data_IF_728626861638
#
_entry.id   IF_728626861638
#
_cell.length_a   1.000
_cell.length_b   1.000
_cell.length_c   1.000
_cell.angle_alpha   90.00
_cell.angle_beta   90.00
_cell.angle_gamma   90.00
#
_symmetry.space_group_name_H-M   'P 1'
#
loop_
_entity.id
_entity.type
_entity.pdbx_description
1 polymer ?
#
# COMPACT_ATOMS: atom_id res chain seq x y z
N UNK A 1 -29.28 22.12 8.22
CA UNK A 1 -29.53 21.60 7.15
C UNK A 1 -28.59 21.56 6.45
N UNK A 2 -27.34 20.95 6.13
CA UNK A 2 -25.91 20.73 5.73
C UNK A 2 -26.07 19.70 4.32
N UNK A 3 -25.91 20.46 3.66
CA UNK A 3 -25.82 19.61 2.08
C UNK A 3 -24.17 18.82 1.86
N UNK A 4 -24.02 17.69 2.16
CA UNK A 4 -23.34 16.40 1.36
C UNK A 4 -23.18 16.70 0.08
N UNK A 5 -22.16 17.91 -1.02
CA UNK A 5 -21.57 18.26 -2.18
C UNK A 5 -20.24 17.54 -1.88
N UNK A 6 -19.97 16.41 -1.70
CA UNK A 6 -18.41 16.00 -2.53
C UNK A 6 -17.93 14.63 -2.55
N UNK A 7 -18.68 13.90 -2.97
CA UNK A 7 -18.47 12.30 -3.14
C UNK A 7 -18.20 12.07 -4.53
N UNK A 8 -17.28 12.81 -5.58
CA UNK A 8 -16.96 11.96 -6.64
C UNK A 8 -15.64 12.83 -7.24
N UNK A 9 -14.83 12.18 -5.96
CA UNK A 9 -13.49 12.23 -6.13
C UNK A 9 -12.53 10.63 -5.72
N UNK A 10 -13.47 9.92 -4.54
CA UNK A 10 -12.69 8.76 -4.65
C UNK A 10 -12.35 8.14 -5.82
N UNK A 11 -13.41 8.12 -6.83
CA UNK A 11 -13.01 7.05 -7.75
C UNK A 11 -11.45 7.21 -9.02
N UNK A 12 -11.45 8.32 -8.95
CA UNK A 12 -10.12 8.51 -9.36
C UNK A 12 -8.69 8.42 -8.86
N UNK A 13 -8.62 7.81 -7.78
CA UNK A 13 -7.74 7.31 -7.12
C UNK A 13 -7.21 6.14 -7.50
N UNK A 14 -8.22 5.31 -7.18
CA UNK A 14 -8.26 4.34 -7.74
C UNK A 14 -7.61 3.78 -9.60
N UNK A 15 -8.09 4.53 -9.96
CA UNK A 15 -7.72 4.17 -11.44
C UNK A 15 -6.00 4.90 -11.73
N UNK A 16 -5.36 5.19 -10.42
CA UNK A 16 -4.10 5.95 -11.09
C UNK A 16 -3.16 4.61 -10.60
N UNK A 17 -3.30 3.71 -9.90
CA UNK A 17 -2.58 2.99 -9.23
C UNK A 17 -2.30 1.75 -10.27
N UNK A 18 -2.84 1.57 -11.39
CA UNK A 18 -2.57 1.27 -12.77
C UNK A 18 -1.72 1.26 -13.95
N UNK A 19 -1.07 2.76 -13.48
CA UNK A 19 -0.65 3.13 -15.06
C UNK A 19 1.08 3.38 -14.56
N UNK A 20 1.58 3.18 -13.77
CA UNK A 20 2.77 3.71 -12.74
C UNK A 20 4.01 2.54 -14.01
N UNK A 21 3.96 1.99 -13.82
CA UNK A 21 5.25 0.78 -15.06
C UNK A 21 4.83 0.45 -16.41
N UNK A 22 5.25 1.96 -17.12
CA UNK A 22 5.77 1.53 -18.21
C UNK A 22 7.40 1.68 -18.62
N UNK A 23 7.94 0.60 -18.30
CA UNK A 23 9.38 -0.19 -18.88
C UNK A 23 9.03 -1.16 -19.48
N UNK A 24 9.65 -0.95 -20.65
CA UNK A 24 10.37 -2.22 -21.90
C UNK A 24 9.25 -3.19 -21.95
N UNK A 25 8.31 -3.30 -23.37
CA UNK A 25 7.80 -4.79 -23.70
C UNK A 25 8.56 -6.07 -23.15
N UNK A 26 8.29 -6.55 -22.46
CA UNK A 26 9.02 -8.00 -21.86
C UNK A 26 8.48 -9.19 -22.86
N UNK A 27 9.13 -10.13 -24.05
CA UNK A 27 8.79 -11.14 -24.93
C UNK A 27 8.46 -11.82 -24.44
N UNK A 28 6.81 -12.58 -24.59
CA UNK A 28 6.59 -13.80 -24.13
C UNK A 28 7.47 -14.34 -24.29
N UNK A 29 8.94 -14.99 -24.71
CA UNK A 29 10.16 -15.72 -24.74
C UNK A 29 10.91 -16.13 -23.35
N UNK A 30 11.01 -14.38 -22.88
CA UNK A 30 11.33 -14.60 -21.67
C UNK A 30 10.93 -15.22 -20.14
N UNK A 31 9.76 -15.52 -20.22
CA UNK A 31 9.38 -16.56 -19.29
C UNK A 31 9.30 -17.80 -19.16
N UNK A 32 10.30 -18.42 -19.51
CA UNK A 32 10.46 -19.92 -19.69
C UNK A 32 11.59 -20.24 -18.00
N UNK A 33 10.44 -20.26 -17.28
CA UNK A 33 11.36 -20.30 -15.46
C UNK A 33 10.61 -19.45 -14.42
N UNK A 34 9.64 -18.45 -15.15
CA UNK A 34 9.24 -17.20 -14.43
C UNK A 34 7.90 -18.05 -13.08
N UNK A 35 7.93 -18.30 -12.28
CA UNK A 35 6.59 -18.63 -11.17
C UNK A 35 5.23 -17.50 -11.90
N UNK A 36 4.17 -18.01 -12.26
CA UNK A 36 3.11 -17.28 -12.73
C UNK A 36 2.30 -16.78 -11.07
N UNK A 37 2.72 -15.49 -11.68
CA UNK A 37 2.31 -14.19 -10.06
C UNK A 37 0.30 -14.18 -10.89
N UNK A 38 -0.23 -13.78 -9.57
CA UNK A 38 -1.77 -13.69 -9.75
C UNK A 38 -1.51 -12.24 -8.93
N UNK A 39 -2.92 -11.63 -8.54
CA UNK A 39 -3.23 -10.59 -8.66
C UNK A 39 -4.34 -11.25 -7.80
N UNK A 40 -4.68 -11.04 -6.23
CA UNK A 40 -5.68 -10.33 -5.70
C UNK A 40 -6.43 -8.64 -5.87
N UNK A 41 -7.33 -9.19 -6.36
CA UNK A 41 -8.40 -7.65 -6.61
C UNK A 41 -9.18 -7.46 -5.74
N UNK A 42 -9.94 -6.66 -5.47
CA UNK A 42 -11.27 -5.96 -5.24
C UNK A 42 -12.28 -5.62 -6.33
N UNK A 43 -13.58 -5.72 -5.85
CA UNK A 43 -14.56 -5.84 -7.26
C UNK A 43 -15.35 -4.80 -6.50
N UNK A 44 -14.76 -4.10 -5.87
CA UNK A 44 -15.79 -2.54 -5.07
C UNK A 44 -15.52 -1.27 -6.45
N UNK A 45 -16.19 -1.80 -6.94
CA UNK A 45 -16.03 -0.19 -8.22
C UNK A 45 -17.44 0.20 -9.17
N UNK A 46 -17.97 0.85 -9.69
CA UNK A 46 -18.74 1.64 -9.94
C UNK A 46 -19.65 1.00 -11.55
N UNK A 47 -18.72 -0.21 -11.91
CA UNK A 47 -19.35 -1.09 -13.01
C UNK A 47 -19.70 -2.10 -12.21
N UNK A 48 -19.67 -2.62 -11.46
CA UNK A 48 -20.59 -3.30 -10.48
C UNK A 48 -21.53 -2.97 -9.99
N UNK A 49 -21.13 -1.64 -9.17
CA UNK A 49 -21.98 -1.22 -8.19
C UNK A 49 -22.78 -0.31 -7.93
N UNK A 50 -23.38 0.18 -7.76
CA UNK A 50 -24.18 1.84 -7.77
C UNK A 50 -23.52 2.66 -6.46
N UNK A 51 -23.06 3.63 -6.52
CA UNK A 51 -22.54 4.56 -5.49
C UNK A 51 -23.04 4.79 -4.30
N UNK A 52 -24.84 4.50 -4.46
CA UNK A 52 -25.60 4.29 -3.09
C UNK A 52 -25.38 2.90 -2.41
N UNK A 53 -25.05 1.90 -3.27
CA UNK A 53 -23.94 0.54 -2.52
C UNK A 53 -23.01 0.53 -2.30
N UNK A 54 -22.38 0.98 -3.16
CA UNK A 54 -20.94 0.95 -2.44
C UNK A 54 -20.59 1.85 -0.99
N UNK A 55 -21.41 3.36 -0.60
CA UNK A 55 -21.64 3.93 0.32
C UNK A 55 -22.46 3.25 1.42
N UNK A 56 -22.79 2.06 1.03
CA UNK A 56 -23.63 1.44 2.40
C UNK A 56 -22.28 0.38 2.31
N UNK A 57 -22.11 -0.55 1.90
CA UNK A 57 -21.26 -1.29 1.96
C UNK A 57 -19.93 -0.71 2.78
N UNK A 58 -19.25 0.01 2.21
CA UNK A 58 -18.30 1.21 3.40
C UNK A 58 -18.46 1.84 3.93
N UNK A 59 -19.67 2.36 4.52
CA UNK A 59 -20.36 2.98 5.81
C UNK A 59 -20.22 2.12 6.94
N UNK A 60 -20.21 0.47 6.70
CA UNK A 60 -20.58 0.17 7.25
C UNK A 60 -19.33 -0.37 8.24
N UNK A 61 -19.48 -0.47 9.40
CA UNK A 61 -18.50 -0.43 10.39
C UNK A 61 -17.60 -2.02 10.79
N UNK A 62 -18.47 -3.08 10.35
CA UNK A 62 -18.13 -3.99 10.36
C UNK A 62 -17.55 -4.53 8.99
N UNK A 63 -17.49 -3.76 8.15
CA UNK A 63 -16.96 -3.79 7.20
C UNK A 63 -15.18 -4.12 6.89
N UNK A 64 -14.57 -3.20 7.75
CA UNK A 64 -13.38 -2.75 7.70
C UNK A 64 -12.80 -4.05 8.55
N UNK A 65 -13.36 -4.32 9.59
CA UNK A 65 -13.29 -5.53 10.81
C UNK A 65 -13.14 -6.88 9.47
N UNK A 66 -14.41 -6.86 8.68
CA UNK A 66 -14.42 -8.24 7.96
C UNK A 66 -12.76 -8.29 6.87
N UNK A 67 -12.06 -7.04 6.15
CA UNK A 67 -11.17 -6.90 5.51
C UNK A 67 -10.19 -7.09 6.69
N UNK A 68 -10.17 -7.17 7.46
CA UNK A 68 -8.94 -7.59 8.72
C UNK A 68 -9.22 -8.77 8.87
N UNK A 69 -10.12 -9.17 8.77
CA UNK A 69 -10.00 -11.04 9.05
C UNK A 69 -9.82 -11.80 8.16
N UNK A 70 -9.84 -11.12 6.72
CA UNK A 70 -9.65 -11.41 5.13
C UNK A 70 -8.11 -11.80 5.13
N UNK A 71 -8.11 -10.62 5.12
CA UNK A 71 -6.36 -10.36 5.20
C UNK A 71 -5.32 -11.57 6.14
N UNK A 72 -6.01 -11.42 7.50
CA UNK A 72 -5.18 -12.63 8.22
C UNK A 72 -5.74 -13.65 8.35
N UNK A 73 -6.44 -14.43 7.33
CA UNK A 73 -6.71 -15.58 6.96
C UNK A 73 -5.67 -15.81 5.57
N UNK A 74 -5.20 -14.57 4.19
CA UNK A 74 -4.57 -15.27 3.56
C UNK A 74 -3.55 -14.95 4.14
N UNK A 75 -2.64 -14.20 4.83
CA UNK A 75 -1.79 -14.23 5.46
C UNK A 75 -1.24 -15.83 6.38
N UNK A 76 -2.51 -16.18 6.81
CA UNK A 76 -1.88 -17.46 7.50
C UNK A 76 -2.26 -18.91 6.84
N UNK A 77 -2.94 -18.59 5.73
CA UNK A 77 -2.90 -19.73 4.91
C UNK A 77 -2.15 -20.74 4.55
N UNK A 78 -1.46 -21.62 4.53
CA UNK A 78 -0.71 -22.31 3.50
C UNK A 78 -1.22 -23.05 2.35
N UNK A 79 -2.13 -22.34 1.76
CA UNK A 79 -2.55 -22.39 0.38
C UNK A 79 -2.55 -21.35 -1.09
N UNK A 80 -2.03 -20.49 -0.07
CA UNK A 80 -0.98 -19.50 -0.79
C UNK A 80 0.11 -19.08 -0.60
N UNK A 81 1.09 -18.18 -1.03
CA UNK A 81 1.62 -17.32 -0.05
C UNK A 81 1.35 -15.59 -1.18
N UNK A 82 1.41 -15.16 0.17
CA UNK A 82 0.14 -14.30 -0.25
C UNK A 82 1.77 -12.83 0.18
N UNK A 83 2.00 -12.12 -0.84
CA UNK A 83 3.04 -11.04 -0.89
C UNK A 83 2.46 -9.88 -0.95
N UNK A 84 2.20 -9.19 -0.16
CA UNK A 84 1.43 -7.54 -0.34
C UNK A 84 2.96 -6.82 -0.26
N UNK A 85 2.78 -6.01 -1.50
CA UNK A 85 3.39 -4.86 -2.11
C UNK A 85 2.94 -3.65 -2.42
N UNK A 86 2.88 -2.99 -2.59
CA UNK A 86 2.35 -1.22 -3.15
C UNK A 86 3.43 -0.17 -3.13
N UNK A 87 3.66 -0.12 -4.15
CA UNK A 87 4.07 0.97 -4.75
C UNK A 87 2.79 2.00 -4.18
N UNK A 88 3.32 3.34 -2.96
CA UNK A 88 2.68 4.31 -2.86
C UNK A 88 2.80 5.53 -2.64
N UNK A 89 2.58 6.98 -2.45
CA UNK A 89 3.26 8.10 -2.15
C UNK A 89 3.12 8.12 -0.91
N UNK A 90 3.97 8.73 0.16
CA UNK A 90 4.03 9.31 1.31
C UNK A 90 4.50 10.68 1.29
N UNK A 91 3.71 11.94 1.49
CA UNK A 91 4.44 12.90 1.85
C UNK A 91 5.31 13.96 2.73
N UNK A 92 6.20 13.92 3.16
CA UNK A 92 6.96 14.55 3.68
C UNK A 92 6.34 16.06 4.14
N UNK A 93 5.97 16.28 5.10
CA UNK A 93 5.44 17.33 5.83
C UNK A 93 6.71 18.24 6.22
N UNK A 94 6.31 19.88 5.62
CA UNK A 94 7.54 20.88 5.99
C UNK A 94 7.92 20.94 4.93
N UNK A 95 8.71 22.58 4.98
CA UNK A 95 9.40 23.21 3.93
C UNK A 95 10.61 21.88 3.56
N UNK A 96 10.75 21.63 2.24
CA UNK A 96 11.44 21.02 1.81
C UNK A 96 13.15 21.36 1.59
N UNK A 97 14.16 21.29 2.29
CA UNK A 97 15.31 21.89 1.86
C UNK A 97 16.41 20.54 1.62
N UNK A 98 15.85 19.76 1.12
CA UNK A 98 16.53 18.56 0.38
C UNK A 98 17.23 18.37 -1.22
N UNK A 99 18.30 18.12 -1.72
CA UNK A 99 17.85 17.78 -2.92
C UNK A 99 16.81 16.99 -3.87
N UNK A 100 16.32 18.12 -4.94
CA UNK A 100 14.88 17.50 -5.67
C UNK A 100 14.87 16.14 -6.30
N UNK A 101 15.70 15.79 -6.65
CA UNK A 101 16.02 14.08 -6.70
C UNK A 101 15.48 13.27 -5.81
N UNK A 102 15.60 13.79 -4.63
CA UNK A 102 14.80 13.13 -3.57
C UNK A 102 13.25 13.05 -3.46
N UNK A 103 12.61 14.11 -3.87
CA UNK A 103 11.17 14.39 -4.42
C UNK A 103 10.66 13.84 -5.45
N UNK A 104 10.17 12.64 -5.48
CA UNK A 104 9.69 11.74 -6.82
C UNK A 104 8.71 11.40 -6.61
N UNK A 105 7.75 11.61 -5.50
CA UNK A 105 6.42 11.16 -5.10
C UNK A 105 5.55 11.26 -6.91
N UNK A 106 4.70 10.18 -6.87
CA UNK A 106 4.08 9.85 -8.33
C UNK A 106 4.63 10.03 -8.99
N UNK A 107 5.87 9.39 -9.15
CA UNK A 107 6.66 9.22 -10.45
C UNK A 107 7.32 10.43 -11.50
N UNK A 108 6.83 11.44 -10.77
CA UNK A 108 6.93 13.00 -10.56
C UNK A 108 8.49 13.25 -10.13
N UNK A 109 9.58 13.76 -10.57
CA UNK A 109 10.56 14.80 -9.73
C UNK A 109 9.88 16.14 -9.79
N UNK A 110 10.56 16.77 -9.14
CA UNK A 110 10.17 18.24 -8.43
C UNK A 110 8.99 18.37 -8.11
N UNK A 111 8.34 17.88 -7.44
CA UNK A 111 7.03 17.93 -6.49
C UNK A 111 7.40 18.88 -5.12
N UNK A 112 8.35 19.85 -5.03
CA UNK A 112 8.39 19.56 -3.73
C UNK A 112 7.46 21.29 -3.27
N UNK A 113 7.48 21.31 -2.10
CA UNK A 113 6.98 22.27 -1.47
C UNK A 113 5.30 22.21 -1.91
N UNK A 114 4.51 21.65 -1.93
CA UNK A 114 2.82 21.52 -2.12
C UNK A 114 2.48 22.04 -0.78
N UNK A 115 1.79 23.38 -1.84
CA UNK A 115 0.78 23.82 -0.59
C UNK A 115 -0.87 23.47 -0.68
N UNK A 116 -1.19 22.66 0.75
CA UNK A 116 -1.89 21.87 0.82
C UNK A 116 -2.92 22.19 2.06
N UNK A 117 -4.09 22.02 2.43
CA UNK A 117 -4.82 22.00 3.34
C UNK A 117 -5.36 20.47 3.44
N UNK A 118 -5.09 20.36 4.51
CA UNK A 118 -5.12 19.22 5.80
C UNK A 118 -5.58 19.41 6.95
N UNK A 119 -7.18 18.65 7.08
CA UNK A 119 -7.59 19.01 8.39
C UNK A 119 -7.91 20.61 8.49
N UNK A 120 -8.40 21.57 7.89
CA UNK A 120 -8.31 22.77 7.84
C UNK A 120 -6.90 23.72 8.37
N UNK A 121 -5.73 23.35 7.98
CA UNK A 121 -4.30 23.97 8.04
C UNK A 121 -3.75 23.58 7.17
N UNK A 122 -3.13 24.97 6.67
CA UNK A 122 -2.25 24.89 4.95
C UNK A 122 -0.66 24.47 5.90
N UNK A 123 -0.49 23.01 4.87
CA UNK A 123 1.10 22.97 5.01
C UNK A 123 1.70 22.85 3.92
N UNK A 124 2.66 22.60 3.93
CA UNK A 124 3.56 22.48 2.77
C UNK A 124 3.57 20.82 3.07
N UNK A 125 3.90 20.37 2.02
CA UNK A 125 4.28 19.00 1.49
C UNK A 125 5.32 18.43 0.53
N UNK A 126 6.16 17.78 0.43
CA UNK A 126 6.56 16.66 -0.35
C UNK A 126 6.36 15.39 -0.72
N UNK A 127 5.90 15.08 -1.80
CA UNK A 127 5.65 13.55 -2.11
C UNK A 127 7.25 12.99 -2.49
N UNK A 128 6.76 11.67 -1.85
CA UNK A 128 8.60 10.66 -1.90
C UNK A 128 7.35 9.31 -1.97
N UNK A 129 8.13 8.73 -3.11
CA UNK A 129 7.76 7.27 -3.57
C UNK A 129 8.65 5.91 -2.14
N UNK A 130 7.18 5.46 -1.94
CA UNK A 130 7.05 4.47 -0.96
C UNK A 130 6.64 3.38 -1.55
N UNK A 131 7.19 1.57 -0.83
CA UNK A 131 6.59 0.74 -1.02
C UNK A 131 6.68 0.08 0.78
N UNK A 132 4.88 0.41 0.46
CA UNK A 132 4.43 -0.59 1.80
C UNK A 132 3.90 -2.26 1.49
N UNK A 133 4.93 -2.77 2.06
CA UNK A 133 5.12 -4.38 2.26
C UNK A 133 4.58 -4.87 3.40
N UNK A 134 4.10 -6.04 2.96
CA UNK A 134 3.21 -7.43 4.59
C UNK A 134 4.64 -7.78 5.11
N UNK A 135 4.98 -8.30 5.84
CA UNK A 135 6.13 -9.03 6.45
C UNK A 135 6.36 -10.64 5.64
N UNK A 136 5.59 -10.88 5.32
CA UNK A 136 6.66 -11.80 4.35
C UNK A 136 6.91 -11.52 2.66
N UNK A 137 6.78 -10.24 2.49
CA UNK A 137 7.48 -9.95 1.66
C UNK A 137 8.92 -9.14 2.01
N UNK A 138 8.91 -8.78 3.12
CA UNK A 138 10.34 -8.07 3.72
C UNK A 138 10.88 -9.34 4.05
N UNK A 139 10.48 -10.46 4.13
CA UNK A 139 11.61 -11.35 4.48
C UNK A 139 11.86 -12.42 3.24
N UNK A 140 11.13 -12.54 2.25
CA UNK A 140 11.08 -12.59 0.73
C UNK A 140 12.57 -11.86 0.20
N UNK A 141 12.48 -10.65 0.71
CA UNK A 141 13.45 -9.33 -0.14
C UNK A 141 14.59 -9.46 0.72
N UNK A 142 14.54 -10.07 2.26
CA UNK A 142 15.57 -9.86 2.63
C UNK A 142 15.97 -8.74 3.49
N UNK A 143 15.08 -8.24 4.10
CA UNK A 143 15.08 -6.92 4.62
C UNK A 143 14.46 -7.23 5.88
N UNK A 144 15.61 -7.37 6.59
CA UNK A 144 15.65 -7.43 8.52
C UNK A 144 16.21 -5.79 9.18
N UNK A 145 15.12 -5.17 8.40
CA UNK A 145 15.59 -3.83 9.14
C UNK A 145 14.33 -3.71 10.17
N UNK A 146 13.45 -4.55 10.48
CA UNK A 146 12.24 -4.16 11.09
C UNK A 146 11.79 -5.41 11.72
N UNK A 147 11.30 -4.83 13.19
CA UNK A 147 11.36 -6.35 14.12
C UNK A 147 9.80 -6.61 14.22
N UNK A 148 9.37 -7.64 14.68
CA UNK A 148 7.88 -7.64 15.23
C UNK A 148 7.12 -6.75 15.80
N UNK A 149 7.95 -5.69 16.46
CA UNK A 149 7.50 -4.66 16.95
C UNK A 149 6.76 -3.92 16.22
N UNK A 150 7.36 -3.70 14.69
CA UNK A 150 7.29 -2.64 13.69
C UNK A 150 6.05 -2.75 12.86
N UNK A 151 5.56 -4.27 12.84
CA UNK A 151 4.14 -4.26 12.28
C UNK A 151 2.87 -3.44 13.09
N UNK A 152 3.27 -3.09 14.67
CA UNK A 152 2.36 -3.18 15.51
C UNK A 152 2.29 -1.34 15.28
N UNK A 153 1.33 -0.73 15.11
CA UNK A 153 1.15 0.59 15.32
C UNK A 153 1.01 1.14 16.66
N UNK A 154 2.04 2.43 17.13
CA UNK A 154 2.25 2.77 18.49
C UNK A 154 2.19 4.10 18.71
N UNK A 155 1.85 4.40 17.81
CA UNK A 155 2.00 6.20 17.40
C UNK A 155 2.81 6.63 16.41
N UNK A 156 3.72 5.79 15.66
CA UNK A 156 4.77 5.77 14.49
C UNK A 156 5.05 5.24 13.13
N UNK A 157 4.54 5.16 12.01
CA UNK A 157 5.93 4.11 10.97
C UNK A 157 6.72 4.42 11.29
N UNK A 158 7.13 3.15 11.20
CA UNK A 158 8.71 2.48 11.54
C UNK A 158 8.74 3.04 9.74
N UNK A 159 10.08 3.27 9.36
CA UNK A 159 10.52 3.80 7.74
C UNK A 159 11.87 3.65 7.79
N UNK A 160 12.54 2.88 6.65
CA UNK A 160 13.60 2.66 5.92
C UNK A 160 13.37 3.36 4.81
N UNK A 161 14.47 4.36 4.98
CA UNK A 161 14.57 5.18 3.94
C UNK A 161 15.78 4.90 2.87
N UNK A 162 16.02 5.10 1.72
CA UNK A 162 16.81 5.42 0.89
C UNK A 162 18.06 5.64 0.86
N UNK A 163 18.88 5.46 0.25
CA UNK A 163 20.46 5.91 0.47
C UNK A 163 20.91 7.19 0.66
N UNK A 164 19.86 8.03 -0.65
CA UNK A 164 20.10 9.74 -0.68
C UNK A 164 19.71 10.29 0.74
N UNK A 165 18.92 9.66 2.00
CA UNK A 165 18.41 10.21 2.96
C UNK A 165 19.84 10.63 3.81
N UNK A 166 20.55 9.76 3.81
CA UNK A 166 21.47 9.59 4.96
C UNK A 166 22.04 10.52 5.44
N UNK A 167 22.10 11.51 4.51
CA UNK A 167 22.91 13.24 4.68
C UNK A 167 22.13 13.63 5.70
N UNK A 168 20.95 13.48 5.62
CA UNK A 168 19.84 14.54 5.70
C UNK A 168 18.80 13.55 7.68
N UNK A 169 19.13 12.73 8.05
CA UNK A 169 18.25 11.77 8.73
C UNK A 169 19.28 11.66 9.54
N UNK A 170 18.87 10.84 10.85
CA UNK A 170 19.78 9.72 11.53
C UNK A 170 18.13 8.72 12.00
N UNK A 171 19.00 7.52 12.38
CA UNK A 171 17.95 6.42 12.74
C UNK A 171 18.16 6.94 14.14
N UNK A 172 16.49 6.56 14.12
CA UNK A 172 15.71 7.00 15.23
C UNK A 172 15.21 8.27 15.17
N UNK A 173 15.44 9.29 13.93
CA UNK A 173 14.63 10.78 13.95
C UNK A 173 13.31 10.25 13.60
N UNK A 174 12.45 11.72 13.44
CA UNK A 174 11.26 11.65 13.20
C UNK A 174 10.47 12.47 12.68
N UNK A 175 9.98 12.04 11.79
CA UNK A 175 9.78 12.80 10.36
C UNK A 175 7.85 13.18 10.22
N UNK A 176 7.52 13.99 10.69
CA UNK A 176 5.98 14.23 10.35
C UNK A 176 5.42 13.83 8.46
N UNK A 177 5.01 12.99 8.09
CA UNK A 177 4.38 12.55 6.84
C UNK A 177 2.76 12.43 6.97
N UNK A 178 2.30 12.98 5.56
CA UNK A 178 0.79 12.53 5.49
C UNK A 178 1.14 11.34 4.64
N UNK A 179 -0.07 10.42 5.13
CA UNK A 179 -0.14 9.19 4.36
C UNK A 179 -1.77 9.19 4.46
N UNK A 180 -2.27 8.90 2.85
CA UNK A 180 -3.63 8.86 2.79
C UNK A 180 -4.77 10.09 3.35
N UNK A 181 -4.41 11.05 3.31
CA UNK A 181 -4.97 12.34 3.67
C UNK A 181 -4.85 12.66 5.10
N UNK A 182 -4.35 11.79 6.19
CA UNK A 182 -4.05 11.61 7.51
C UNK A 182 -2.33 12.17 8.01
N UNK A 183 -1.99 12.66 8.85
CA UNK A 183 -1.33 13.48 9.00
C UNK A 183 -0.35 12.03 10.60
N UNK A 184 0.54 11.64 10.16
CA UNK A 184 1.54 10.52 11.06
C UNK A 184 2.89 11.31 11.33
N UNK A 185 3.53 10.18 12.53
CA UNK A 185 5.06 10.79 12.78
C UNK A 185 5.46 9.32 11.51
N UNK A 186 6.84 9.73 11.14
CA UNK A 186 7.38 8.44 10.56
C UNK A 186 8.88 8.48 11.34
N UNK A 187 9.41 7.09 11.37
CA UNK A 187 10.46 6.93 12.64
C UNK A 187 11.51 6.16 11.45
N UNK A 188 12.51 6.94 11.35
CA UNK A 188 13.71 6.40 10.94
C UNK A 188 13.99 5.07 11.56
N UNK A 189 14.01 3.92 11.08
CA UNK A 189 14.93 2.96 11.69
C UNK A 189 15.88 2.53 10.95
N UNK A 190 16.24 2.28 9.58
CA UNK A 190 17.18 2.63 9.02
C UNK A 190 17.60 2.84 7.56
N UNK A 191 18.41 2.82 6.72
CA UNK A 191 18.81 2.84 5.52
C UNK A 191 18.77 1.67 4.23
N UNK A 192 18.81 1.82 3.05
CA UNK A 192 19.06 0.95 2.49
C UNK A 192 19.33 1.09 1.47
N UNK A 193 20.62 0.78 0.69
CA UNK A 193 21.65 0.77 -0.54
C UNK A 193 21.62 -0.03 -1.78
N UNK A 194 20.39 -0.56 -1.64
CA UNK A 194 20.42 -1.93 -2.80
C UNK A 194 18.92 -1.84 -3.40
N UNK A 195 18.81 -1.68 -4.69
CA UNK A 195 17.67 -1.67 -5.40
C UNK A 195 16.98 -3.08 -5.34
N UNK A 196 15.44 -2.95 -4.74
CA UNK A 196 15.07 -3.87 -4.42
C UNK A 196 14.45 -4.50 -5.52
N UNK A 197 14.36 -5.77 -5.90
CA UNK A 197 13.63 -6.80 -6.97
C UNK A 197 12.75 -7.66 -6.36
N UNK A 198 11.30 -7.25 -6.17
CA UNK A 198 10.48 -8.34 -5.93
C UNK A 198 10.29 -9.42 -6.98
N UNK A 199 10.19 -8.71 -8.00
CA UNK A 199 9.84 -9.63 -9.32
C UNK A 199 10.36 -8.83 -10.58
N UNK A 200 9.78 -9.78 -12.08
CA UNK A 200 10.29 -8.52 -13.26
C UNK A 200 9.50 -7.41 -13.30
N UNK A 201 8.85 -6.82 -12.42
CA UNK A 201 7.91 -5.88 -12.67
C UNK A 201 8.01 -5.33 -11.80
N UNK A 202 8.31 -5.69 -10.66
CA UNK A 202 8.98 -4.88 -9.20
C UNK A 202 10.09 -4.20 -8.71
N UNK A 203 10.37 -2.98 -9.18
CA UNK A 203 11.80 -2.45 -9.09
C UNK A 203 11.69 -1.11 -8.25
N UNK A 204 12.29 -1.01 -6.90
CA UNK A 204 12.08 -0.35 -6.11
C UNK A 204 13.90 0.43 -5.56
N UNK A 205 13.54 1.49 -6.73
CA UNK A 205 15.19 2.58 -6.25
C UNK A 205 15.51 2.56 -5.07
N UNK A 206 16.89 2.37 -4.60
CA UNK A 206 17.62 2.49 -3.40
C UNK A 206 17.86 3.62 -2.85
N UNK A 207 17.88 4.58 -3.65
CA UNK A 207 17.85 6.36 -3.41
C UNK A 207 17.31 6.72 -2.85
N UNK A 208 16.35 6.52 -3.91
CA UNK A 208 15.40 8.09 -3.12
C UNK A 208 13.98 7.02 -2.57
N UNK A 209 13.40 6.01 -2.57
CA UNK A 209 12.23 5.34 -2.29
C UNK A 209 12.28 5.31 -1.00
N UNK A 210 11.21 5.20 -0.02
CA UNK A 210 11.08 4.32 1.20
C UNK A 210 9.89 3.41 1.54
N UNK A 211 10.90 2.87 2.46
CA UNK A 211 9.55 1.06 2.90
C UNK A 211 9.16 1.41 4.21
N UNK A 212 7.87 1.30 4.39
CA UNK A 212 6.90 1.22 5.50
C UNK A 212 6.31 -0.20 5.75
N UNK A 213 6.18 -0.79 6.73
CA UNK A 213 5.08 -2.02 7.23
C UNK A 213 4.15 -1.64 6.79
N UNK A 214 3.38 -2.64 6.73
CA UNK A 214 1.93 -2.70 6.79
C UNK A 214 1.83 -2.94 8.37
N UNK A 215 1.02 -1.96 8.84
CA UNK A 215 0.47 -2.13 10.46
C UNK A 215 -0.45 -3.21 10.18
N UNK A 216 -0.45 -3.84 11.28
CA UNK A 216 -1.53 -4.87 11.93
C UNK A 216 -2.71 -4.41 12.84
N UNK A 217 -2.34 -3.33 13.43
CA UNK A 217 -3.17 -2.95 14.64
C UNK A 217 -3.29 -1.21 14.31
N UNK A 218 -3.42 -0.94 13.01
CA UNK A 218 -3.51 0.91 12.89
C UNK A 218 -4.37 0.95 12.96
N UNK A 219 -5.67 -0.24 14.14
CA UNK A 219 -7.04 1.04 14.59
C UNK A 219 -6.75 1.72 16.49
N UNK A 220 -6.81 2.79 16.23
CA UNK A 220 -7.37 3.26 17.80
C UNK A 220 -9.11 3.51 17.19
N UNK A 221 -9.56 2.56 18.61
CA UNK A 221 -11.29 2.81 18.36
C UNK A 221 -11.22 4.09 18.99
N UNK A 222 -10.72 5.36 19.64
CA UNK A 222 -11.05 6.39 20.04
C UNK A 222 -10.74 7.37 18.59
N UNK A 223 -10.41 7.11 17.87
CA UNK A 223 -10.09 7.95 16.42
C UNK A 223 -10.81 7.10 15.45
N UNK A 224 -11.47 6.00 14.83
CA UNK A 224 -12.04 5.81 14.29
C UNK A 224 -12.89 6.45 13.27
N UNK A 225 -13.84 6.60 13.83
CA UNK A 225 -15.26 7.67 13.48
C UNK A 225 -14.58 9.03 12.56
N UNK A 226 -13.28 9.87 13.15
CA UNK A 226 -12.78 11.26 12.46
C UNK A 226 -11.60 10.61 11.14
N UNK A 227 -11.49 8.73 10.81
CA UNK A 227 -10.02 8.37 10.14
C UNK A 227 -10.61 7.64 9.29
N UNK A 228 -12.45 7.24 9.21
CA UNK A 228 -12.99 6.29 8.36
C UNK A 228 -12.40 5.92 7.17
N UNK A 229 -12.91 6.79 6.36
CA UNK A 229 -11.95 6.89 4.82
C UNK A 229 -10.61 5.99 4.91
N UNK A 230 -9.70 6.53 5.70
CA UNK A 230 -8.44 5.99 5.33
C UNK A 230 -8.29 4.85 6.30
N UNK A 231 -8.88 4.19 6.77
CA UNK A 231 -9.10 2.82 7.85
C UNK A 231 -9.71 1.86 6.52
N UNK A 232 -10.55 2.45 5.93
CA UNK A 232 -11.13 1.72 4.69
C UNK A 232 -9.99 1.49 3.24
N UNK A 233 -9.60 3.08 2.95
CA UNK A 233 -8.83 2.40 2.16
C UNK A 233 -6.93 1.85 2.33
N UNK A 234 -6.71 1.90 3.71
CA UNK A 234 -5.76 1.28 3.98
C UNK A 234 -6.10 -0.06 3.74
N UNK A 235 -7.33 -0.93 4.46
CA UNK A 235 -7.64 -2.50 4.74
C UNK A 235 -7.47 -2.68 3.71
N UNK A 236 -8.23 -2.16 2.43
CA UNK A 236 -8.75 -2.20 1.03
C UNK A 236 -7.53 -2.68 0.17
N UNK A 237 -6.49 -1.97 0.14
CA UNK A 237 -5.25 -1.85 0.00
C UNK A 237 -4.26 -3.22 0.24
N UNK A 238 -4.58 -3.05 1.61
CA UNK A 238 -3.93 -4.62 2.21
C UNK A 238 -4.07 -5.95 1.47
N UNK A 239 -5.55 -5.58 1.53
CA UNK A 239 -6.35 -7.85 0.54
C UNK A 239 -6.20 -6.69 -1.11
N UNK A 240 -5.48 -6.42 -1.04
CA UNK A 240 -5.07 -6.08 -3.12
C UNK A 240 -3.79 -6.70 -3.20
N UNK A 241 -3.26 -7.76 -3.37
CA UNK A 241 -1.75 -8.17 -3.35
C UNK A 241 -1.40 -9.37 -4.35
N UNK A 242 -0.17 -9.30 -4.65
CA UNK A 242 0.44 -10.80 -5.19
C UNK A 242 0.32 -11.92 -4.91
N UNK A 243 0.03 -13.19 -5.18
CA UNK A 243 -0.08 -14.68 -4.38
C UNK A 243 0.54 -15.14 -5.86
N UNK A 244 1.18 -16.17 -4.84
CA UNK A 244 1.58 -17.31 -5.56
C UNK A 244 1.11 -18.78 -4.84
N UNK A 245 1.26 -19.79 -5.94
CA UNK A 245 0.75 -21.24 -5.53
C UNK A 245 2.03 -22.28 -5.47
N UNK A 246 1.77 -22.64 -4.19
CA UNK A 246 3.23 -23.18 -4.10
C UNK A 246 3.39 -24.64 -4.73
N UNK A 247 2.77 -25.05 -5.51
CA UNK A 247 2.45 -26.15 -5.81
C UNK A 247 1.64 -26.57 -6.75
N UNK A 248 0.92 -25.78 -7.94
CA UNK A 248 0.09 -25.88 -8.76
C UNK A 248 0.52 -25.16 -10.00
N UNK A 249 0.15 -26.23 -11.29
CA UNK A 249 0.00 -25.15 -12.50
C UNK A 249 -1.79 -24.98 -12.96
N UNK A 250 -2.57 -25.15 -11.69
CA UNK A 250 -3.88 -25.13 -12.37
C UNK A 250 -4.51 -23.56 -11.47
N UNK A 251 -4.96 -22.38 -12.62
CA UNK A 251 -4.83 -21.35 -12.35
C UNK A 251 -6.62 -20.96 -11.81
N UNK A 252 -7.42 -22.48 -12.20
CA UNK A 252 -8.98 -22.36 -11.54
C UNK A 252 -8.98 -22.58 -10.02
N UNK A 253 -8.90 -23.73 -9.71
CA UNK A 253 -8.22 -24.23 -8.39
C UNK A 253 -7.73 -23.35 -8.14
N UNK A 254 -6.66 -22.61 -8.11
CA UNK A 254 -5.86 -21.45 -7.53
C UNK A 254 -6.88 -20.45 -6.91
N UNK A 255 -7.69 -19.88 -8.25
CA UNK A 255 -8.42 -19.24 -8.17
C UNK A 255 -9.34 -18.74 -6.91
N UNK A 256 -10.35 -20.50 -7.34
CA UNK A 256 -11.44 -20.42 -6.62
C UNK A 256 -11.12 -20.77 -4.73
N UNK A 257 -9.72 -21.04 -4.17
CA UNK A 257 -9.35 -21.34 -2.98
C UNK A 257 -9.24 -19.24 -2.56
N UNK A 258 -9.11 -18.63 -3.25
CA UNK A 258 -9.11 -17.30 -2.83
C UNK A 258 -10.38 -16.44 -2.90
N UNK A 259 -11.25 -17.00 -3.76
CA UNK A 259 -12.46 -16.61 -3.56
C UNK A 259 -13.67 -16.88 -2.78
N UNK A 260 -13.04 -18.31 -2.20
CA UNK A 260 -13.72 -19.32 -1.21
C UNK A 260 -13.49 -18.43 0.11
N UNK A 261 -12.24 -17.86 0.43
CA UNK A 261 -12.23 -16.97 1.72
C UNK A 261 -12.85 -15.78 1.46
N UNK A 262 -12.64 -15.01 0.25
CA UNK A 262 -13.41 -13.83 0.50
C UNK A 262 -14.63 -14.38 0.49
N UNK A 263 -15.61 -15.36 -0.23
CA UNK A 263 -17.09 -15.74 -0.15
C UNK A 263 -17.41 -16.15 1.72
N UNK A 264 -16.62 -16.57 2.37
CA UNK A 264 -16.38 -17.01 4.04
C UNK A 264 -16.34 -15.47 4.58
N UNK A 265 -16.20 -14.76 4.26
CA UNK A 265 -16.08 -13.19 4.93
C UNK A 265 -17.30 -12.24 4.03
N UNK A 266 -18.13 -12.95 3.22
CA UNK A 266 -18.99 -12.29 2.75
C UNK A 266 -18.38 -11.30 1.46
N UNK A 267 -17.18 -10.98 1.24
CA UNK A 267 -15.92 -9.84 0.81
C UNK A 267 -16.68 -10.13 -0.73
N UNK A 268 -16.65 -9.33 -2.12
CA UNK A 268 -15.88 -9.16 -3.43
C UNK A 268 -14.66 -9.25 -3.94
N UNK A 269 -13.96 -10.02 -3.67
CA UNK A 269 -12.40 -10.20 -4.37
C UNK A 269 -12.59 -11.55 -5.16
N UNK A 270 -11.47 -11.29 -6.10
CA UNK A 270 -11.41 -12.13 -7.47
C UNK A 270 -9.78 -12.10 -7.98
N UNK A 271 -9.48 -13.30 -8.22
CA UNK A 271 -7.92 -13.53 -8.09
C UNK A 271 -7.66 -12.99 -10.21
N UNK A 272 -6.63 -12.55 -10.23
CA UNK A 272 -6.69 -11.58 -11.96
C UNK A 272 -5.00 -12.74 -12.11
N UNK A 273 -4.85 -13.19 -13.41
CA UNK A 273 -3.36 -13.58 -13.80
C UNK A 273 -3.06 -12.41 -13.96
N UNK A 274 -1.46 -12.16 -13.53
CA UNK A 274 -0.96 -11.09 -13.84
C UNK A 274 0.01 -11.51 -15.37
N UNK A 275 0.51 -10.66 -15.67
CA UNK A 275 0.91 -10.58 -17.46
C UNK A 275 2.43 -11.16 -17.70
#
# INVERSE_FOLDING_TARGET
MYKLKKIPLLLSVLLLSLQGCRGNEVTASDMQGTKTFYQVVDNYNTDKYTEAELAQITGNDSFIDTLQKFNAELNSTDTVDFYDMKYETVAFIGKWDKPKDLANGYGHKDLTDQEVTIKGQNEYITPVDAFILNKKTMEKLGLDYFSEQDFIYNGEFPMVLGSGFEEYYNIGDTIPIEYLRENFNGKVVGFYDKDLVFDEFSHCDSYSTIIIPYMDNLESKDDYENRKEFFYTYNIFRNSAYIYFPNTLDYEKNKDAVEEIAQKYNLDYTVLRGY
#
